data_IF_458274269355
#
_entry.id   IF_458274269355
#
_cell.length_a   1.000
_cell.length_b   1.000
_cell.length_c   1.000
_cell.angle_alpha   90.00
_cell.angle_beta   90.00
_cell.angle_gamma   90.00
#
_symmetry.space_group_name_H-M   'P 1'
#
loop_
_entity.id
_entity.type
_entity.pdbx_description
1 polymer ?
#
# COMPACT_ATOMS: atom_id res chain seq x y z
N UNK A 1 -6.29 -20.22 -11.36
CA UNK A 1 -4.78 -19.70 -11.36
C UNK A 1 -4.70 -18.83 -9.82
N UNK A 2 -3.86 -18.64 -9.63
CA UNK A 2 -3.21 -17.97 -8.02
C UNK A 2 -3.54 -16.09 -8.58
N UNK A 3 -3.91 -15.41 -8.13
CA UNK A 3 -3.90 -14.25 -8.65
C UNK A 3 -2.56 -13.38 -8.69
N UNK A 4 -2.45 -12.76 -9.49
CA UNK A 4 -0.69 -11.76 -9.53
C UNK A 4 -0.33 -11.40 -7.90
N UNK A 5 0.61 -10.99 -7.81
CA UNK A 5 1.00 -10.59 -6.73
C UNK A 5 1.42 -9.12 -7.43
N UNK A 6 0.82 -8.11 -7.05
CA UNK A 6 1.18 -6.29 -7.05
C UNK A 6 1.93 -6.18 -5.76
N UNK A 7 3.34 -5.37 -5.70
CA UNK A 7 3.98 -5.37 -4.30
C UNK A 7 3.34 -3.54 -5.00
N UNK A 8 2.76 -2.65 -3.56
CA UNK A 8 2.95 -1.14 -3.66
C UNK A 8 3.93 -0.41 -3.06
N UNK A 9 4.80 -0.27 -3.17
CA UNK A 9 5.85 0.67 -2.15
C UNK A 9 5.49 2.30 -2.11
N UNK A 10 4.98 2.87 -1.31
CA UNK A 10 4.68 3.99 -1.33
C UNK A 10 4.54 4.46 -0.08
N UNK A 11 3.92 6.07 0.11
CA UNK A 11 3.67 6.47 1.58
C UNK A 11 2.49 6.56 2.15
N UNK A 12 1.98 5.31 2.30
CA UNK A 12 0.23 5.00 2.11
C UNK A 12 0.04 5.85 3.72
N UNK A 13 0.80 5.66 4.42
CA UNK A 13 0.73 5.94 6.06
C UNK A 13 0.59 7.39 6.27
N UNK A 14 1.25 8.26 5.67
CA UNK A 14 1.46 9.51 5.79
C UNK A 14 0.25 10.50 5.55
N UNK A 15 0.09 11.29 6.30
CA UNK A 15 -0.80 13.08 5.71
C UNK A 15 -0.48 13.83 5.22
N UNK A 16 0.19 13.36 4.14
CA UNK A 16 0.59 14.17 2.82
C UNK A 16 -0.59 13.72 1.42
N UNK A 17 -0.13 14.55 -0.18
CA UNK A 17 -0.69 14.31 -1.03
C UNK A 17 -0.74 13.01 -1.53
N UNK A 18 0.79 12.72 -1.41
CA UNK A 18 1.17 11.20 -1.80
C UNK A 18 0.85 10.39 -0.99
N UNK A 19 1.00 10.30 0.20
CA UNK A 19 0.24 9.42 0.80
C UNK A 19 -1.59 9.01 0.59
N UNK A 20 -2.22 10.27 0.17
CA UNK A 20 -3.66 9.87 -0.12
C UNK A 20 -3.66 9.42 -1.59
N UNK A 21 -2.87 9.86 -2.78
CA UNK A 21 -3.03 9.42 -3.42
C UNK A 21 -2.73 7.75 -3.83
N UNK A 22 -1.19 7.44 -3.12
CA UNK A 22 -1.26 6.06 -2.67
C UNK A 22 -2.78 5.51 -2.03
N UNK A 23 -3.22 5.87 -1.23
CA UNK A 23 -4.36 5.20 -0.06
C UNK A 23 -5.55 5.07 -1.85
N UNK A 24 -5.37 5.98 -2.53
CA UNK A 24 -6.73 5.85 -3.51
C UNK A 24 -6.32 4.56 -4.62
N UNK A 25 -4.92 4.17 -5.25
CA UNK A 25 -4.32 3.55 -5.74
C UNK A 25 -4.73 1.99 -5.17
N UNK A 26 -3.94 1.93 -4.07
CA UNK A 26 -4.32 0.76 -3.02
C UNK A 26 -5.59 0.17 -2.85
N UNK A 27 -6.51 0.99 -3.00
CA UNK A 27 -8.47 1.12 -2.32
C UNK A 27 -9.13 0.50 -3.68
N UNK A 28 -8.39 1.05 -5.06
CA UNK A 28 -9.06 0.91 -6.11
C UNK A 28 -7.97 -0.80 -6.43
N UNK A 29 -7.15 -0.96 -6.71
CA UNK A 29 -6.44 -2.52 -6.43
C UNK A 29 -7.12 -3.70 -5.77
N UNK A 30 -7.73 -3.27 -4.15
CA UNK A 30 -8.02 -4.30 -3.65
C UNK A 30 -9.48 -4.60 -4.34
N UNK A 31 -10.85 -3.35 -4.20
CA UNK A 31 -11.31 -3.31 -5.13
C UNK A 31 -11.69 -4.11 -6.66
N UNK A 32 -10.71 -3.97 -7.07
CA UNK A 32 -10.84 -4.77 -8.33
C UNK A 32 -10.87 -6.49 -8.09
N UNK A 33 -10.71 -6.75 -6.48
CA UNK A 33 -10.39 -8.30 -6.53
C UNK A 33 -9.92 -9.40 -7.52
N UNK A 34 -8.84 -8.83 -8.15
CA UNK A 34 -8.33 -9.03 -9.08
C UNK A 34 -6.44 -9.49 -9.19
N UNK A 35 -6.12 -8.86 -7.65
CA UNK A 35 -4.61 -9.25 -7.62
C UNK A 35 -4.32 -9.70 -5.75
N UNK A 36 -3.42 -10.13 -5.98
CA UNK A 36 -2.75 -9.65 -4.50
C UNK A 36 -1.92 -8.75 -3.98
N UNK A 37 -2.43 -8.38 -3.30
CA UNK A 37 -2.08 -7.03 -2.99
C UNK A 37 -1.02 -7.13 -2.06
N UNK A 38 0.22 -6.81 -1.91
CA UNK A 38 1.00 -6.64 -0.77
C UNK A 38 1.66 -4.38 -0.66
N UNK A 39 1.56 -3.95 0.41
CA UNK A 39 2.14 -3.05 0.87
C UNK A 39 3.40 -2.45 1.36
N UNK A 40 3.96 -1.74 0.52
CA UNK A 40 5.79 -1.59 1.77
C UNK A 40 5.32 -0.22 1.79
N UNK A 41 4.92 0.00 3.03
CA UNK A 41 4.94 1.72 3.55
C UNK A 41 6.59 2.12 3.37
N UNK A 42 6.99 3.29 3.51
CA UNK A 42 7.73 4.68 3.09
C UNK A 42 7.28 5.84 3.69
N UNK A 43 8.57 6.45 4.12
CA UNK A 43 7.95 7.59 4.46
C UNK A 43 7.98 8.57 3.67
N UNK A 44 7.25 9.73 4.11
CA UNK A 44 7.00 10.91 3.09
C UNK A 44 7.96 12.44 3.91
N UNK A 45 9.04 12.21 3.58
CA UNK A 45 9.84 13.29 4.77
C UNK A 45 9.52 13.49 6.38
N UNK A 46 9.05 14.31 6.61
CA UNK A 46 8.47 14.60 8.26
C UNK A 46 7.25 14.52 8.54
N UNK A 47 6.06 13.77 7.07
CA UNK A 47 5.43 14.22 7.63
C UNK A 47 4.22 13.03 8.31
N UNK A 48 3.46 13.25 9.54
CA UNK A 48 2.92 12.44 10.44
C UNK A 48 2.44 10.55 9.47
N UNK A 49 2.65 10.02 10.24
CA UNK A 49 2.39 8.53 10.08
C UNK A 49 1.14 7.90 10.18
N UNK A 50 -0.40 8.58 10.47
CA UNK A 50 -0.96 8.64 11.26
C UNK A 50 -2.27 8.47 10.37
N UNK A 51 -2.06 8.82 9.00
CA UNK A 51 -3.64 8.78 7.99
C UNK A 51 -4.71 7.75 8.28
N UNK A 52 -3.66 6.35 8.37
CA UNK A 52 -4.94 5.42 8.71
C UNK A 52 -5.41 4.99 9.92
N UNK A 53 -7.12 5.50 9.76
CA UNK A 53 -7.60 5.17 10.93
C UNK A 53 -8.04 4.05 11.42
N UNK A 54 -8.50 3.95 13.06
CA UNK A 54 -8.90 2.56 13.16
C UNK A 54 -10.47 2.67 13.01
N UNK A 55 -11.16 1.93 12.61
CA UNK A 55 -12.42 1.72 11.97
C UNK A 55 -13.29 2.20 10.82
N UNK A 56 -12.36 2.50 9.91
CA UNK A 56 -12.48 2.76 8.74
C UNK A 56 -11.97 1.43 7.68
N UNK A 57 -13.60 0.85 7.36
CA UNK A 57 -12.99 -0.36 6.74
C UNK A 57 -12.46 -0.17 5.50
N UNK A 58 -11.94 0.61 4.54
CA UNK A 58 -10.96 1.07 3.72
C UNK A 58 -9.82 0.89 4.32
N UNK A 59 -9.33 1.63 5.46
CA UNK A 59 -8.01 1.40 5.91
C UNK A 59 -7.65 0.78 6.82
N UNK A 60 -8.46 -0.61 7.50
CA UNK A 60 -8.56 -1.99 8.06
C UNK A 60 -8.00 -2.43 7.12
N UNK A 61 -8.78 -2.68 5.90
CA UNK A 61 -8.48 -3.58 4.55
C UNK A 61 -6.74 -3.76 4.14
N UNK A 62 -6.18 -1.49 4.09
CA UNK A 62 -4.92 -1.43 3.64
C UNK A 62 -4.21 -2.48 4.37
N UNK A 63 -4.33 -1.72 6.20
CA UNK A 63 -3.58 -2.26 6.87
C UNK A 63 -3.37 -4.14 7.17
N UNK A 64 -4.07 -4.84 6.62
CA UNK A 64 -4.20 -6.34 6.50
C UNK A 64 -3.15 -6.79 5.24
N UNK A 65 -2.69 -5.67 4.19
CA UNK A 65 -2.15 -5.96 3.18
C UNK A 65 -0.78 -5.31 3.27
N UNK A 66 -0.55 -4.68 4.43
CA UNK A 66 0.89 -4.01 4.60
C UNK A 66 2.03 -5.52 5.16
N UNK A 67 3.27 -4.90 4.37
CA UNK A 67 4.21 -5.84 4.79
C UNK A 67 4.95 -5.33 5.95
N UNK A 68 5.05 -6.30 7.26
CA UNK A 68 5.55 -6.31 8.75
C UNK A 68 7.58 -6.05 8.64
N UNK A 69 7.72 -6.62 7.51
CA UNK A 69 9.20 -6.89 7.36
C UNK A 69 9.57 -5.73 5.34
N UNK A 70 10.20 -5.35 4.99
CA UNK A 70 10.75 -5.70 3.18
C UNK A 70 11.08 -6.42 3.06
N UNK A 71 10.31 -7.65 2.92
CA UNK A 71 10.37 -8.79 2.33
C UNK A 71 9.51 -9.77 1.64
N UNK A 72 9.21 -9.95 0.48
CA UNK A 72 8.79 -10.90 0.10
C UNK A 72 8.69 -12.56 -0.10
N UNK A 73 8.12 -13.27 0.28
CA UNK A 73 8.57 -14.96 0.23
C UNK A 73 8.85 -15.22 -1.85
N UNK A 74 8.31 -14.08 -2.55
CA UNK A 74 8.89 -14.62 -3.70
C UNK A 74 8.82 -13.08 -4.77
N UNK A 75 9.02 -13.10 -6.04
CA UNK A 75 9.05 -12.33 -6.69
C UNK A 75 8.34 -11.75 -6.85
N UNK A 76 7.38 -10.24 -6.88
CA UNK A 76 5.99 -9.77 -7.59
C UNK A 76 6.06 -9.63 -9.13
N UNK A 77 4.96 -10.00 -9.57
CA UNK A 77 4.65 -9.72 -10.72
C UNK A 77 4.46 -8.73 -11.29
N UNK A 78 4.23 -7.61 -10.51
CA UNK A 78 4.09 -6.29 -10.67
C UNK A 78 4.20 -5.27 -9.66
N UNK A 79 5.57 -4.16 -9.48
CA UNK A 79 6.11 -3.15 -8.72
C UNK A 79 5.66 -1.59 -9.01
N UNK A 80 4.90 -1.80 -8.08
CA UNK A 80 4.31 -0.18 -8.14
C UNK A 80 5.07 0.63 -7.37
N UNK A 81 6.23 1.90 -7.47
CA UNK A 81 6.86 2.07 -7.04
C UNK A 81 6.10 3.72 -6.93
N UNK A 82 5.71 4.34 -5.99
CA UNK A 82 5.14 5.91 -5.83
C UNK A 82 5.86 6.33 -4.79
N UNK A 83 7.61 6.90 -5.31
CA UNK A 83 7.99 7.51 -4.03
C UNK A 83 8.71 8.66 -4.91
N UNK A 84 10.00 9.78 -4.40
CA UNK A 84 10.16 10.49 -5.15
C UNK A 84 11.76 9.71 -4.96
N UNK A 85 12.41 9.80 -6.44
CA UNK A 85 14.24 9.50 -6.30
C UNK A 85 14.90 9.76 -4.70
#
# INVERSE_FOLDING_TARGET
MSKPLVLVTAPITTRSGYGNHSRDIVSALLDLDKYEVKVNPVRWGNTPMNALEDGNPIHDKIKECMLTEPSLPTQPDLHIHIVVP
#
